data_IF_119848947973
#
_entry.id   IF_119848947973
#
_cell.length_a   1.000
_cell.length_b   1.000
_cell.length_c   1.000
_cell.angle_alpha   90.00
_cell.angle_beta   90.00
_cell.angle_gamma   90.00
#
_symmetry.space_group_name_H-M   'P 1'
#
loop_
_entity.id
_entity.type
_entity.pdbx_description
1 polymer ?
#
# COMPACT_ATOMS: atom_id res chain seq x y z
N UNK A 1 -50.26 -101.68 -26.22
CA UNK A 1 -50.47 -100.60 -26.98
C UNK A 1 -51.15 -100.76 -27.85
N UNK A 2 -52.18 -99.60 -27.86
CA UNK A 2 -53.13 -98.94 -29.02
C UNK A 2 -52.15 -97.92 -29.56
N UNK A 3 -51.81 -98.72 -30.99
CA UNK A 3 -51.14 -97.95 -32.15
C UNK A 3 -52.38 -97.16 -32.32
N UNK A 4 -52.16 -95.72 -32.43
CA UNK A 4 -53.45 -95.38 -33.21
C UNK A 4 -54.80 -94.59 -32.60
N UNK A 5 -54.76 -94.54 -31.79
CA UNK A 5 -55.96 -94.39 -30.27
C UNK A 5 -56.27 -92.97 -31.09
N UNK A 6 -57.08 -92.18 -31.96
CA UNK A 6 -57.96 -91.04 -31.77
C UNK A 6 -58.84 -91.37 -31.04
N UNK A 7 -59.03 -90.58 -29.97
CA UNK A 7 -60.37 -90.49 -28.85
C UNK A 7 -61.35 -90.04 -29.84
N UNK A 8 -62.18 -90.89 -30.62
CA UNK A 8 -63.54 -90.43 -31.12
C UNK A 8 -64.19 -90.44 -30.62
N UNK A 9 -65.16 -89.16 -29.84
CA UNK A 9 -66.37 -88.65 -29.66
C UNK A 9 -67.39 -88.95 -29.97
N UNK A 10 -67.91 -90.19 -30.52
CA UNK A 10 -69.88 -90.29 -31.21
C UNK A 10 -70.28 -89.58 -30.28
N UNK A 11 -70.82 -88.53 -30.53
CA UNK A 11 -71.58 -88.27 -30.00
C UNK A 11 -73.53 -88.72 -30.50
N UNK A 12 -73.98 -90.08 -29.81
CA UNK A 12 -75.70 -90.49 -29.74
C UNK A 12 -76.22 -89.02 -29.07
N UNK A 13 -77.06 -88.53 -30.04
CA UNK A 13 -78.71 -88.44 -29.16
C UNK A 13 -78.47 -87.73 -27.98
N UNK A 14 -79.12 -86.44 -28.08
CA UNK A 14 -79.89 -85.84 -26.97
C UNK A 14 -78.62 -84.65 -26.11
N UNK A 15 -79.43 -83.16 -26.22
CA UNK A 15 -78.76 -82.39 -25.35
C UNK A 15 -77.92 -81.72 -24.84
N UNK A 16 -77.04 -81.00 -25.13
CA UNK A 16 -75.69 -79.61 -25.08
C UNK A 16 -75.21 -80.35 -24.00
N UNK A 17 -74.29 -81.03 -24.13
CA UNK A 17 -72.66 -80.74 -23.49
C UNK A 17 -71.75 -80.95 -24.51
N UNK A 18 -71.41 -79.45 -25.25
CA UNK A 18 -70.05 -78.57 -25.71
C UNK A 18 -68.51 -79.27 -25.43
N UNK A 19 -68.54 -80.30 -23.99
CA UNK A 19 -67.52 -79.88 -23.82
C UNK A 19 -67.03 -81.66 -22.90
N UNK A 20 -65.78 -82.15 -23.08
CA UNK A 20 -64.94 -82.94 -22.43
C UNK A 20 -64.78 -82.99 -20.49
N UNK A 21 -65.87 -83.53 -20.14
CA UNK A 21 -65.91 -83.40 -18.65
C UNK A 21 -64.85 -84.35 -18.35
N UNK A 22 -63.68 -84.14 -17.91
CA UNK A 22 -62.84 -84.57 -17.02
C UNK A 22 -63.24 -84.53 -15.07
N UNK A 23 -63.14 -85.94 -14.34
CA UNK A 23 -63.25 -85.72 -12.82
C UNK A 23 -62.22 -86.23 -12.20
N UNK A 24 -61.77 -85.80 -11.39
CA UNK A 24 -60.72 -86.68 -10.23
C UNK A 24 -61.33 -87.39 -9.65
N UNK A 25 -61.09 -88.95 -9.25
CA UNK A 25 -61.43 -90.15 -8.85
C UNK A 25 -61.60 -89.55 -7.12
N UNK A 26 -62.88 -89.81 -6.45
CA UNK A 26 -63.12 -89.63 -5.12
C UNK A 26 -61.97 -90.34 -4.16
N UNK A 27 -60.68 -90.02 -3.94
CA UNK A 27 -59.96 -91.08 -2.86
C UNK A 27 -58.43 -90.95 -3.10
N UNK A 28 -58.23 -90.26 -4.07
CA UNK A 28 -56.82 -90.12 -4.69
C UNK A 28 -56.12 -88.92 -5.46
N UNK A 29 -55.90 -87.50 -5.17
CA UNK A 29 -55.25 -86.60 -5.71
C UNK A 29 -56.73 -85.97 -6.02
N UNK A 30 -56.31 -84.50 -5.56
CA UNK A 30 -57.62 -83.05 -6.11
C UNK A 30 -57.05 -82.77 -7.32
N UNK A 31 -56.33 -83.47 -8.48
CA UNK A 31 -55.68 -82.97 -9.84
C UNK A 31 -55.89 -83.50 -10.74
N UNK A 32 -56.36 -82.98 -11.78
CA UNK A 32 -56.49 -83.62 -13.33
C UNK A 32 -55.22 -83.43 -14.13
N UNK A 33 -54.82 -84.37 -14.86
CA UNK A 33 -53.45 -84.02 -15.67
C UNK A 33 -53.87 -84.78 -16.73
N UNK A 34 -53.47 -83.94 -17.88
CA UNK A 34 -53.35 -84.10 -19.21
C UNK A 34 -51.62 -84.34 -19.42
N UNK A 35 -51.50 -85.55 -19.77
CA UNK A 35 -49.94 -85.58 -20.17
C UNK A 35 -49.68 -86.42 -21.79
N UNK A 36 -48.48 -84.90 -22.09
CA UNK A 36 -47.70 -85.57 -23.16
C UNK A 36 -46.75 -86.44 -23.59
N UNK A 37 -46.60 -86.89 -24.07
CA UNK A 37 -45.18 -88.15 -23.95
C UNK A 37 -44.86 -88.34 -25.25
N UNK A 38 -43.43 -88.79 -25.25
CA UNK A 38 -43.12 -89.39 -26.01
C UNK A 38 -43.21 -90.80 -26.50
N UNK A 39 -42.55 -91.28 -28.03
CA UNK A 39 -42.44 -92.85 -28.39
C UNK A 39 -41.82 -94.15 -27.32
N UNK A 40 -40.99 -93.54 -25.72
CA UNK A 40 -40.74 -94.22 -25.43
C UNK A 40 -41.65 -94.10 -23.71
N UNK A 41 -42.58 -93.47 -24.34
CA UNK A 41 -43.81 -93.11 -23.33
C UNK A 41 -43.08 -91.85 -22.03
N UNK A 42 -42.25 -91.60 -22.63
CA UNK A 42 -41.07 -90.42 -21.57
C UNK A 42 -42.19 -89.03 -21.53
N UNK A 43 -42.32 -88.72 -20.51
CA UNK A 43 -43.29 -87.44 -20.66
C UNK A 43 -43.02 -86.00 -20.58
N UNK A 44 -43.05 -85.43 -21.71
CA UNK A 44 -42.14 -83.70 -22.12
C UNK A 44 -43.18 -82.97 -21.32
N UNK A 45 -44.47 -82.79 -21.40
CA UNK A 45 -45.28 -81.79 -20.93
C UNK A 45 -46.67 -82.24 -20.51
N UNK A 46 -47.14 -81.48 -19.25
CA UNK A 46 -48.25 -81.68 -18.55
C UNK A 46 -49.56 -80.23 -18.73
N UNK A 47 -50.48 -80.98 -18.74
CA UNK A 47 -51.26 -79.66 -17.85
C UNK A 47 -52.06 -80.09 -16.46
N UNK A 48 -51.69 -79.96 -15.50
CA UNK A 48 -52.13 -80.24 -14.26
C UNK A 48 -53.73 -79.01 -13.69
N UNK A 49 -54.72 -79.32 -13.73
CA UNK A 49 -55.59 -78.81 -12.79
C UNK A 49 -55.38 -79.11 -11.86
N UNK A 50 -55.80 -78.50 -10.63
CA UNK A 50 -55.62 -79.05 -9.28
C UNK A 50 -56.83 -78.47 -8.83
N UNK A 51 -57.90 -79.03 -7.97
CA UNK A 51 -59.08 -78.55 -7.33
C UNK A 51 -58.23 -77.95 -5.63
N UNK A 52 -58.58 -77.01 -5.22
CA UNK A 52 -57.92 -76.24 -3.84
C UNK A 52 -59.46 -76.85 -3.44
N UNK A 53 -58.95 -77.78 -2.24
CA UNK A 53 -60.13 -78.63 -1.02
C UNK A 53 -60.40 -77.39 -0.02
N UNK A 54 -60.67 -76.95 0.44
CA UNK A 54 -61.16 -76.25 1.55
C UNK A 54 -60.27 -77.25 2.77
N UNK A 55 -59.13 -76.88 3.41
CA UNK A 55 -58.69 -77.20 4.72
C UNK A 55 -59.00 -78.28 5.55
N UNK A 56 -61.11 -78.43 5.34
CA UNK A 56 -61.56 -79.53 6.21
C UNK A 56 -62.57 -80.47 5.44
N UNK A 57 -61.59 -81.05 4.02
CA UNK A 57 -62.15 -82.78 4.25
C UNK A 57 -63.94 -82.76 3.43
N UNK A 58 -64.83 -81.61 3.15
CA UNK A 58 -66.42 -82.24 2.85
C UNK A 58 -66.47 -81.69 2.19
N UNK A 59 -66.32 -80.54 1.40
CA UNK A 59 -67.18 -78.90 0.36
C UNK A 59 -67.04 -78.68 -1.07
N UNK A 60 -67.49 -78.93 -1.36
CA UNK A 60 -67.65 -78.16 -2.82
C UNK A 60 -66.64 -77.45 -3.30
N UNK A 61 -66.01 -78.17 -4.38
CA UNK A 61 -64.53 -77.36 -4.83
C UNK A 61 -64.86 -76.02 -4.88
N UNK A 62 -64.58 -75.11 -4.19
CA UNK A 62 -64.41 -73.49 -4.09
C UNK A 62 -62.99 -72.87 -5.43
N UNK A 63 -62.39 -73.83 -5.98
CA UNK A 63 -62.05 -72.64 -6.33
C UNK A 63 -60.60 -73.92 -6.94
N UNK A 64 -59.47 -73.23 -7.94
CA UNK A 64 -58.42 -74.98 -7.90
C UNK A 64 -57.44 -73.69 -8.94
N UNK A 65 -56.67 -74.01 -8.80
CA UNK A 65 -54.97 -73.91 -9.84
C UNK A 65 -55.13 -74.36 -11.22
N UNK A 66 -54.26 -73.89 -11.77
CA UNK A 66 -54.07 -74.58 -13.72
C UNK A 66 -52.46 -74.23 -13.79
N UNK A 67 -51.62 -75.30 -14.24
CA UNK A 67 -50.63 -75.58 -13.97
C UNK A 67 -49.95 -76.06 -15.76
N UNK A 68 -48.99 -74.99 -16.19
CA UNK A 68 -48.41 -76.02 -17.42
C UNK A 68 -46.88 -76.29 -17.26
N UNK A 69 -46.54 -77.54 -17.48
CA UNK A 69 -45.21 -78.06 -17.42
C UNK A 69 -44.67 -78.56 -18.47
N UNK A 70 -43.04 -78.12 -18.34
CA UNK A 70 -42.21 -78.95 -20.04
C UNK A 70 -41.49 -79.50 -18.95
N UNK A 71 -40.89 -80.44 -19.55
CA UNK A 71 -39.56 -81.43 -19.42
C UNK A 71 -38.36 -80.73 -19.50
N UNK A 72 -37.17 -80.91 -18.46
CA UNK A 72 -36.09 -80.35 -18.96
C UNK A 72 -35.28 -81.08 -18.35
N UNK A 73 -34.12 -82.29 -19.18
CA UNK A 73 -33.32 -83.43 -19.00
C UNK A 73 -34.30 -84.48 -18.14
N UNK A 74 -35.55 -84.74 -18.44
CA UNK A 74 -36.52 -85.76 -17.72
C UNK A 74 -37.71 -85.34 -16.61
N UNK A 75 -36.99 -83.77 -15.63
CA UNK A 75 -37.91 -83.79 -15.16
C UNK A 75 -38.59 -82.37 -15.20
N UNK A 76 -39.94 -82.43 -14.77
CA UNK A 76 -40.91 -81.44 -15.10
C UNK A 76 -40.69 -80.24 -14.51
N UNK A 77 -41.00 -79.12 -14.47
CA UNK A 77 -40.73 -77.84 -13.84
C UNK A 77 -41.84 -77.30 -14.65
N UNK A 78 -42.70 -76.45 -13.08
CA UNK A 78 -44.12 -75.91 -13.56
C UNK A 78 -43.70 -74.30 -14.54
N UNK A 79 -43.70 -74.08 -15.67
CA UNK A 79 -43.42 -73.05 -16.41
C UNK A 79 -44.29 -71.93 -16.37
N UNK A 80 -45.49 -72.43 -16.48
CA UNK A 80 -46.44 -71.28 -16.66
C UNK A 80 -47.67 -71.69 -15.56
N UNK A 81 -48.20 -70.98 -14.27
CA UNK A 81 -49.05 -71.23 -13.26
C UNK A 81 -50.22 -70.08 -13.17
N UNK A 82 -51.38 -70.35 -13.06
CA UNK A 82 -52.85 -69.25 -12.51
C UNK A 82 -52.75 -70.05 -11.65
N UNK A 83 -53.16 -69.36 -10.64
CA UNK A 83 -53.42 -69.52 -9.10
C UNK A 83 -55.40 -69.71 -9.22
N UNK A 84 -55.59 -69.85 -7.97
CA UNK A 84 -56.90 -69.38 -7.63
C UNK A 84 -57.72 -67.71 -7.61
N UNK A 85 -56.72 -67.32 -7.39
CA UNK A 85 -56.49 -65.69 -7.20
C UNK A 85 -56.68 -64.73 -8.61
N UNK A 86 -56.29 -65.63 -9.64
CA UNK A 86 -56.19 -65.44 -11.17
C UNK A 86 -54.94 -64.62 -11.10
N UNK A 87 -53.66 -64.68 -10.16
CA UNK A 87 -52.70 -64.55 -10.71
C UNK A 87 -51.67 -65.65 -11.46
N UNK A 88 -51.52 -64.80 -12.30
CA UNK A 88 -50.27 -65.53 -13.18
C UNK A 88 -49.18 -65.68 -12.96
N UNK A 89 -48.23 -66.67 -13.09
CA UNK A 89 -46.68 -67.01 -12.82
C UNK A 89 -46.28 -67.51 -13.93
N UNK A 90 -45.09 -66.82 -14.32
CA UNK A 90 -44.25 -67.48 -15.33
C UNK A 90 -42.89 -67.79 -14.51
N UNK A 91 -42.50 -68.86 -15.03
CA UNK A 91 -41.42 -69.61 -13.94
C UNK A 91 -41.27 -69.43 -12.42
N UNK A 92 -42.45 -69.00 -11.98
CA UNK A 92 -42.76 -68.88 -10.69
C UNK A 92 -43.56 -69.58 -10.18
N UNK A 93 -43.96 -70.62 -9.06
CA UNK A 93 -45.38 -71.29 -8.40
C UNK A 93 -46.21 -70.79 -7.57
N UNK A 94 -45.48 -69.20 -7.43
CA UNK A 94 -46.12 -68.31 -5.99
C UNK A 94 -46.58 -66.92 -6.43
N UNK A 95 -46.97 -66.71 -7.41
CA UNK A 95 -46.93 -65.23 -8.27
C UNK A 95 -47.20 -64.19 -7.12
N UNK A 96 -46.58 -62.99 -6.90
CA UNK A 96 -46.93 -62.14 -5.85
C UNK A 96 -47.91 -61.28 -6.18
N UNK A 97 -48.12 -61.23 -7.60
CA UNK A 97 -48.92 -59.93 -8.65
C UNK A 97 -49.63 -60.89 -9.48
N UNK A 98 -50.29 -59.66 -10.15
CA UNK A 98 -51.06 -60.34 -10.98
C UNK A 98 -50.99 -61.16 -12.20
N UNK A 99 -49.73 -60.55 -12.41
CA UNK A 99 -48.79 -61.25 -13.65
C UNK A 99 -47.22 -60.96 -12.43
N UNK A 100 -46.56 -62.59 -12.89
CA UNK A 100 -45.25 -62.39 -12.18
C UNK A 100 -44.21 -63.36 -13.09
N UNK A 101 -43.50 -62.83 -13.17
CA UNK A 101 -42.32 -63.38 -14.59
C UNK A 101 -40.94 -63.44 -13.42
N UNK A 102 -40.59 -64.74 -13.26
CA UNK A 102 -39.39 -64.58 -12.50
C UNK A 102 -37.92 -64.98 -13.69
N UNK A 103 -37.86 -63.90 -14.03
CA UNK A 103 -37.29 -63.74 -15.18
C UNK A 103 -37.19 -62.72 -16.01
N UNK A 104 -36.77 -62.53 -17.33
CA UNK A 104 -36.84 -61.21 -18.27
C UNK A 104 -37.67 -61.67 -19.01
N UNK A 105 -38.74 -60.32 -19.29
CA UNK A 105 -39.55 -60.47 -20.47
C UNK A 105 -39.38 -59.61 -21.37
N UNK A 106 -39.30 -59.73 -22.68
CA UNK A 106 -39.25 -59.24 -24.03
C UNK A 106 -40.71 -58.64 -24.36
N UNK A 107 -41.01 -57.33 -24.92
CA UNK A 107 -42.16 -56.60 -25.25
C UNK A 107 -41.83 -56.04 -26.29
N UNK A 108 -42.14 -56.34 -27.14
CA UNK A 108 -41.84 -55.71 -29.08
C UNK A 108 -42.64 -54.23 -29.19
N UNK A 109 -43.16 -54.07 -28.15
CA UNK A 109 -44.20 -52.78 -28.15
C UNK A 109 -44.16 -52.38 -26.59
N UNK A 110 -44.24 -51.08 -26.38
CA UNK A 110 -44.22 -50.15 -25.27
C UNK A 110 -45.30 -50.92 -24.03
N UNK A 111 -44.93 -51.01 -22.59
CA UNK A 111 -45.57 -51.82 -21.84
C UNK A 111 -46.65 -50.51 -21.21
N UNK A 112 -47.71 -50.18 -21.27
CA UNK A 112 -48.43 -49.34 -20.24
C UNK A 112 -48.44 -49.74 -19.11
N UNK A 113 -47.85 -48.68 -18.46
CA UNK A 113 -47.85 -48.93 -17.01
C UNK A 113 -48.20 -47.17 -16.33
N UNK A 114 -49.13 -47.18 -14.94
CA UNK A 114 -49.79 -46.51 -14.44
C UNK A 114 -48.25 -45.65 -13.64
N UNK A 115 -48.58 -44.70 -13.12
CA UNK A 115 -48.02 -43.79 -12.40
C UNK A 115 -46.97 -44.51 -11.21
N UNK A 116 -45.53 -44.42 -11.37
CA UNK A 116 -44.44 -45.19 -9.93
C UNK A 116 -44.87 -45.24 -8.67
N UNK A 117 -45.28 -45.61 -8.00
CA UNK A 117 -45.75 -45.14 -6.70
C UNK A 117 -44.35 -45.91 -5.65
N UNK A 118 -43.76 -47.02 -6.02
CA UNK A 118 -42.78 -47.26 -5.50
C UNK A 118 -41.61 -47.52 -6.51
N UNK A 119 -40.55 -47.18 -5.47
CA UNK A 119 -39.20 -47.61 -6.62
C UNK A 119 -38.79 -48.94 -7.33
N UNK A 120 -39.21 -49.64 -7.04
CA UNK A 120 -39.48 -51.02 -8.06
C UNK A 120 -40.14 -50.73 -8.81
N UNK A 121 -41.23 -50.12 -9.13
CA UNK A 121 -41.88 -50.28 -10.26
C UNK A 121 -41.40 -49.82 -11.98
N UNK A 122 -41.90 -50.49 -12.56
CA UNK A 122 -41.80 -49.64 -14.18
C UNK A 122 -41.97 -48.24 -14.11
N UNK A 123 -41.39 -47.36 -14.59
CA UNK A 123 -41.60 -46.16 -14.88
C UNK A 123 -42.07 -45.91 -16.64
N UNK A 124 -42.73 -45.04 -16.94
CA UNK A 124 -42.73 -44.47 -18.75
C UNK A 124 -41.79 -43.43 -18.85
N UNK A 125 -40.95 -43.28 -19.96
CA UNK A 125 -39.81 -42.75 -20.52
C UNK A 125 -40.53 -40.93 -19.82
N UNK A 126 -41.94 -40.94 -20.36
CA UNK A 126 -42.38 -39.45 -19.62
C UNK A 126 -42.08 -39.02 -18.77
N UNK A 127 -42.52 -40.15 -17.79
CA UNK A 127 -42.27 -40.13 -16.26
C UNK A 127 -40.78 -39.55 -15.91
N UNK A 128 -39.93 -40.59 -16.69
CA UNK A 128 -38.50 -39.88 -16.16
C UNK A 128 -38.04 -38.78 -16.79
N UNK A 129 -38.20 -38.05 -17.71
CA UNK A 129 -38.36 -36.78 -18.35
C UNK A 129 -39.09 -35.75 -17.39
N UNK A 130 -40.13 -36.14 -16.99
CA UNK A 130 -40.78 -35.18 -16.21
C UNK A 130 -39.84 -34.96 -14.43
N UNK A 131 -39.04 -36.04 -14.19
CA UNK A 131 -38.62 -35.72 -13.00
C UNK A 131 -37.35 -35.14 -13.01
N UNK A 132 -36.61 -35.20 -14.29
CA UNK A 132 -35.26 -34.82 -14.63
C UNK A 132 -35.67 -32.75 -14.93
N UNK A 133 -36.64 -33.19 -15.21
CA UNK A 133 -37.16 -31.49 -15.60
C UNK A 133 -37.53 -30.57 -14.29
N UNK A 134 -38.32 -31.56 -13.21
CA UNK A 134 -38.68 -30.92 -11.85
C UNK A 134 -38.38 -30.69 -10.59
N UNK A 135 -36.61 -31.51 -10.99
CA UNK A 135 -35.55 -31.83 -9.43
C UNK A 135 -34.46 -30.50 -10.28
N UNK A 136 -34.57 -29.90 -11.48
CA UNK A 136 -33.60 -28.82 -11.60
C UNK A 136 -34.62 -27.19 -11.19
N UNK A 137 -34.15 -27.04 -10.05
CA UNK A 137 -34.48 -25.94 -9.66
C UNK A 137 -33.33 -25.43 -8.64
N UNK A 138 -33.95 -23.87 -8.82
CA UNK A 138 -32.99 -22.90 -8.62
C UNK A 138 -33.34 -21.16 -8.52
N UNK A 139 -32.70 -20.51 -7.76
CA UNK A 139 -32.86 -18.66 -8.14
C UNK A 139 -33.06 -18.40 -9.57
N UNK A 140 -33.47 -17.34 -9.96
CA UNK A 140 -33.26 -16.79 -10.92
C UNK A 140 -31.77 -15.77 -10.72
N UNK A 141 -31.00 -15.34 -11.99
CA UNK A 141 -29.34 -14.90 -11.88
C UNK A 141 -28.60 -15.45 -10.87
N UNK A 142 -29.20 -16.50 -10.06
CA UNK A 142 -27.65 -16.78 -9.30
C UNK A 142 -27.33 -18.07 -9.92
N UNK A 143 -26.17 -18.48 -10.53
CA UNK A 143 -25.52 -19.27 -10.74
C UNK A 143 -25.77 -20.80 -9.80
N UNK A 144 -25.98 -22.28 -10.46
CA UNK A 144 -26.21 -23.37 -9.89
C UNK A 144 -24.97 -23.94 -9.05
N UNK A 145 -24.74 -24.68 -7.83
CA UNK A 145 -23.82 -25.26 -6.91
C UNK A 145 -24.06 -26.12 -6.73
N UNK A 146 -23.44 -27.35 -6.43
CA UNK A 146 -23.45 -28.61 -5.68
C UNK A 146 -23.21 -28.07 -4.66
N UNK A 147 -24.43 -28.50 -3.50
CA UNK A 147 -24.28 -28.12 -2.19
C UNK A 147 -24.26 -29.42 -1.45
N UNK A 148 -24.25 -30.64 -2.20
CA UNK A 148 -24.19 -32.40 -1.25
C UNK A 148 -23.82 -33.17 -2.89
N UNK A 149 -23.59 -34.35 -2.88
CA UNK A 149 -23.13 -35.53 -3.79
C UNK A 149 -24.34 -34.99 -5.14
N UNK A 150 -25.68 -34.59 -4.63
CA UNK A 150 -26.38 -34.89 -5.73
C UNK A 150 -27.97 -33.80 -5.79
N UNK A 151 -26.95 -32.94 -5.14
CA UNK A 151 -28.17 -31.55 -4.77
C UNK A 151 -27.50 -30.49 -5.16
N UNK A 152 -27.87 -29.90 -6.47
CA UNK A 152 -27.83 -28.50 -7.08
C UNK A 152 -28.57 -27.26 -5.78
N UNK A 153 -27.95 -26.31 -5.61
CA UNK A 153 -28.33 -24.78 -4.84
C UNK A 153 -27.51 -23.52 -5.32
N UNK A 154 -28.15 -22.55 -4.70
CA UNK A 154 -27.74 -21.17 -5.56
C UNK A 154 -26.19 -21.08 -4.86
N UNK A 155 -25.45 -20.36 -5.86
CA UNK A 155 -23.94 -20.15 -5.63
C UNK A 155 -23.82 -18.25 -4.82
N UNK A 156 -22.73 -18.51 -4.87
CA UNK A 156 -22.61 -16.95 -4.08
C UNK A 156 -22.78 -15.84 -4.99
N UNK A 157 -22.50 -16.67 -6.42
CA UNK A 157 -22.42 -15.71 -7.71
C UNK A 157 -23.96 -15.22 -8.34
N UNK A 158 -24.20 -14.15 -8.89
CA UNK A 158 -25.44 -13.73 -9.19
C UNK A 158 -24.74 -13.11 -10.45
N UNK A 159 -25.84 -13.18 -11.39
CA UNK A 159 -25.20 -12.48 -12.91
C UNK A 159 -26.97 -11.66 -12.89
N UNK A 160 -26.63 -10.05 -13.49
CA UNK A 160 -27.20 -9.49 -13.68
C UNK A 160 -26.77 -8.38 -14.70
N UNK A 161 -27.64 -7.84 -15.64
CA UNK A 161 -27.31 -7.19 -16.57
C UNK A 161 -25.89 -6.95 -17.36
N UNK A 162 -25.41 -8.48 -17.45
CA UNK A 162 -24.28 -8.52 -17.96
C UNK A 162 -22.68 -8.47 -17.30
N UNK A 163 -23.14 -8.31 -16.07
CA UNK A 163 -22.39 -7.78 -14.53
C UNK A 163 -22.58 -9.09 -14.01
N UNK A 164 -20.99 -9.32 -13.07
CA UNK A 164 -20.89 -10.47 -12.14
C UNK A 164 -20.65 -10.13 -10.97
N UNK A 165 -21.65 -10.19 -9.66
CA UNK A 165 -21.32 -10.20 -8.45
C UNK A 165 -21.19 -11.30 -7.82
N UNK A 166 -20.20 -11.43 -6.61
CA UNK A 166 -20.22 -12.45 -5.49
C UNK A 166 -20.44 -11.88 -4.39
N UNK A 167 -21.56 -12.84 -4.05
CA UNK A 167 -21.98 -12.02 -2.70
C UNK A 167 -22.70 -10.73 -2.42
N UNK A 168 -23.02 -9.85 -3.56
CA UNK A 168 -24.22 -9.28 -4.04
C UNK A 168 -25.01 -9.32 -5.12
N UNK A 169 -26.34 -9.16 -5.06
CA UNK A 169 -27.61 -8.83 -6.07
C UNK A 169 -27.33 -7.87 -6.99
N UNK A 170 -26.44 -6.60 -6.23
CA UNK A 170 -26.92 -5.66 -7.49
C UNK A 170 -25.32 -4.99 -7.74
N UNK A 171 -24.73 -5.55 -8.47
CA UNK A 171 -23.21 -5.66 -9.24
C UNK A 171 -23.49 -4.16 -9.91
N UNK A 172 -22.49 -3.09 -8.99
CA UNK A 172 -22.32 -1.54 -10.22
C UNK A 172 -21.22 -1.76 -11.23
N UNK A 173 -20.31 -2.69 -11.00
CA UNK A 173 -19.29 -3.08 -12.06
C UNK A 173 -19.69 -4.49 -12.64
N UNK A 174 -18.65 -4.54 -13.88
CA UNK A 174 -18.97 -5.88 -14.83
C UNK A 174 -18.36 -7.08 -13.85
N UNK A 175 -17.30 -7.17 -12.94
CA UNK A 175 -17.56 -7.89 -11.97
C UNK A 175 -17.18 -7.25 -10.26
N UNK A 176 -18.15 -7.60 -9.86
CA UNK A 176 -18.18 -7.05 -8.15
C UNK A 176 -18.17 -8.02 -7.04
N UNK A 177 -16.96 -7.76 -6.00
CA UNK A 177 -17.16 -9.06 -4.84
C UNK A 177 -17.38 -8.02 -3.99
N UNK A 178 -18.76 -8.56 -3.20
CA UNK A 178 -18.80 -7.82 -1.62
C UNK A 178 -18.96 -9.47 -0.63
N UNK A 179 -17.42 -8.39 0.36
CA UNK A 179 -18.03 -9.42 1.73
C UNK A 179 -17.00 -10.77 1.55
N UNK A 180 -16.06 -10.63 0.02
CA UNK A 180 -14.64 -11.72 0.86
C UNK A 180 -13.32 -10.85 0.11
N UNK A 181 -12.67 -10.97 0.65
CA UNK A 181 -11.20 -10.12 0.54
C UNK A 181 -10.09 -10.60 -0.50
N UNK A 182 -10.49 -10.98 -1.63
CA UNK A 182 -9.94 -11.78 -3.11
C UNK A 182 -10.69 -11.51 -4.00
N UNK A 183 -10.18 -10.52 -4.49
CA UNK A 183 -9.54 -10.57 -6.04
C UNK A 183 -8.68 -10.97 -6.43
N UNK A 184 -8.17 -11.47 -6.90
CA UNK A 184 -6.45 -11.83 -7.26
C UNK A 184 -6.38 -13.60 -7.04
N UNK A 185 -6.29 -14.03 -8.13
CA UNK A 185 -6.10 -15.97 -7.81
C UNK A 185 -4.80 -16.10 -6.98
N UNK A 186 -4.42 -17.70 -7.11
CA UNK A 186 -3.39 -18.16 -6.41
C UNK A 186 -2.21 -17.53 -7.05
N UNK A 187 -1.77 -16.91 -6.07
CA UNK A 187 -0.31 -16.55 -6.55
C UNK A 187 -0.31 -15.11 -6.87
N UNK A 188 0.03 -14.51 -5.47
CA UNK A 188 0.49 -12.72 -5.43
C UNK A 188 -0.50 -11.72 -6.27
N UNK A 189 -1.20 -11.10 -5.56
CA UNK A 189 -1.45 -9.34 -5.09
C UNK A 189 -2.39 -9.33 -3.90
N UNK A 190 -1.79 -8.95 -2.43
CA UNK A 190 -2.58 -8.67 -1.58
C UNK A 190 -3.54 -7.50 -1.38
N UNK A 191 -4.63 -7.32 -0.90
CA UNK A 191 -5.48 -6.18 -0.79
C UNK A 191 -5.45 -6.31 0.95
N UNK A 192 -5.05 -5.55 1.53
CA UNK A 192 -5.53 -4.60 2.80
C UNK A 192 -6.39 -5.04 3.14
N UNK A 193 -6.36 -5.95 4.64
CA UNK A 193 -6.42 -6.00 5.40
C UNK A 193 -5.95 -4.68 6.11
N UNK A 194 -6.07 -3.77 6.48
CA UNK A 194 -5.01 -3.02 7.50
C UNK A 194 -5.00 -3.43 9.36
N UNK A 195 -3.73 -4.43 8.73
CA UNK A 195 -3.26 -3.99 10.30
C UNK A 195 -1.86 -5.70 10.19
N UNK A 196 -1.30 -6.02 9.35
CA UNK A 196 -0.44 -7.21 9.28
C UNK A 196 0.93 -6.68 8.53
N UNK A 197 1.48 -6.69 9.19
CA UNK A 197 2.93 -6.20 8.33
C UNK A 197 3.73 -7.25 7.45
N UNK A 198 3.81 -6.69 6.01
CA UNK A 198 5.30 -6.68 5.41
C UNK A 198 5.01 -6.94 4.01
N UNK A 199 3.93 -6.72 3.04
CA UNK A 199 3.54 -6.36 1.75
C UNK A 199 3.68 -5.09 1.26
N UNK A 200 4.44 -5.17 0.06
CA UNK A 200 4.01 -3.61 -0.72
C UNK A 200 3.02 -3.49 -1.70
N UNK A 201 2.37 -2.68 -1.87
CA UNK A 201 1.42 -2.35 -3.23
C UNK A 201 1.65 -1.57 -3.87
N UNK A 202 1.66 -1.33 -5.31
CA UNK A 202 2.12 -0.23 -6.43
C UNK A 202 0.18 -0.74 -7.08
N UNK A 203 0.12 0.50 -7.32
CA UNK A 203 -0.96 0.74 -8.12
C UNK A 203 -0.56 1.87 -9.28
N UNK A 204 -0.99 1.07 -10.48
CA UNK A 204 -0.85 2.08 -11.69
C UNK A 204 -2.21 1.82 -12.26
N UNK A 205 -2.71 3.38 -12.36
CA UNK A 205 -4.22 3.37 -13.06
C UNK A 205 -3.97 3.67 -14.48
N UNK A 206 -4.26 2.80 -16.03
CA UNK A 206 -4.72 3.14 -16.78
C UNK A 206 -5.52 3.91 -16.93
N UNK A 207 -5.34 5.16 -18.17
CA UNK A 207 -6.25 5.80 -18.53
C UNK A 207 -6.12 7.50 -17.49
N UNK A 208 -5.77 8.68 -17.81
CA UNK A 208 -5.83 9.86 -18.04
C UNK A 208 -5.53 10.56 -16.68
N UNK A 209 -5.61 10.57 -16.11
CA UNK A 209 -4.39 11.28 -14.63
C UNK A 209 -3.52 10.05 -13.95
N UNK A 210 -2.25 10.43 -14.02
CA UNK A 210 -0.77 9.79 -13.99
C UNK A 210 -0.71 9.47 -11.96
N UNK A 211 -1.61 9.56 -11.38
CA UNK A 211 -1.50 9.61 -9.96
C UNK A 211 -1.54 8.39 -9.02
N UNK A 212 -0.39 8.14 -8.53
CA UNK A 212 -0.49 6.83 -7.55
C UNK A 212 -1.11 7.50 -6.04
N UNK A 213 -2.21 7.00 -5.85
CA UNK A 213 -3.37 7.92 -4.81
C UNK A 213 -2.58 7.16 -3.48
N UNK A 214 -1.79 7.51 -2.53
CA UNK A 214 -1.59 7.38 -1.41
C UNK A 214 -2.17 7.72 -0.20
N UNK A 215 -2.82 7.22 0.43
CA UNK A 215 -4.05 8.02 1.60
C UNK A 215 -4.38 7.34 2.72
N UNK A 216 -4.40 6.90 3.86
CA UNK A 216 -4.76 6.80 4.77
C UNK A 216 -6.41 7.55 4.88
N UNK A 217 -7.43 6.98 4.20
CA UNK A 217 -8.78 7.30 4.34
C UNK A 217 -9.06 6.59 5.05
N UNK A 218 -9.78 7.55 6.15
CA UNK A 218 -10.31 7.03 7.60
C UNK A 218 -11.40 6.91 7.11
N UNK A 219 -12.32 5.77 7.92
CA UNK A 219 -13.51 5.10 7.44
C UNK A 219 -14.51 6.39 8.35
N UNK A 220 -14.50 6.43 9.12
CA UNK A 220 -14.91 7.36 10.42
C UNK A 220 -15.57 8.57 9.85
N UNK A 221 -14.77 9.76 8.81
CA UNK A 221 -15.00 10.80 9.03
C UNK A 221 -14.68 12.04 9.92
N UNK A 222 -13.37 11.20 10.89
CA UNK A 222 -13.00 12.24 12.13
C UNK A 222 -11.90 12.84 11.37
N UNK A 223 -11.76 14.13 10.74
CA UNK A 223 -10.48 14.80 10.54
C UNK A 223 -9.38 15.02 11.96
N UNK A 224 -8.19 14.16 11.25
CA UNK A 224 -7.20 14.44 12.43
C UNK A 224 -5.99 15.07 12.02
N UNK A 225 -5.41 16.01 12.93
CA UNK A 225 -3.89 16.24 12.41
C UNK A 225 -3.13 15.44 12.16
N UNK A 226 -2.07 15.12 11.52
CA UNK A 226 -0.61 14.51 10.78
C UNK A 226 -1.49 13.26 10.39
N UNK A 227 -2.29 13.26 9.76
CA UNK A 227 -3.13 12.19 9.22
C UNK A 227 -2.97 12.59 7.78
N UNK A 228 -2.66 11.29 6.81
CA UNK A 228 -2.36 11.11 5.45
C UNK A 228 -1.56 9.68 5.08
N UNK A 229 -0.99 10.09 3.96
CA UNK A 229 -0.34 8.84 3.43
C UNK A 229 0.74 8.87 3.04
N UNK A 230 1.77 8.08 2.99
CA UNK A 230 3.27 8.23 3.17
C UNK A 230 3.55 7.40 2.02
N UNK A 231 4.86 7.33 1.12
CA UNK A 231 5.31 6.49 0.61
C UNK A 231 6.79 6.14 0.88
N UNK A 232 6.75 4.63 1.48
CA UNK A 232 7.73 4.30 2.12
C UNK A 232 9.13 3.54 0.99
N UNK A 233 10.22 4.13 1.14
CA UNK A 233 11.34 3.51 0.40
C UNK A 233 12.03 2.89 1.03
N UNK A 234 12.58 1.50 0.62
CA UNK A 234 13.61 0.92 1.05
C UNK A 234 14.85 0.46 0.52
N UNK A 235 15.45 0.07 1.34
CA UNK A 235 16.67 -0.06 0.93
C UNK A 235 17.35 -1.58 1.10
N UNK A 236 17.55 -2.80 0.03
CA UNK A 236 18.09 -3.81 0.51
C UNK A 236 19.65 -4.03 1.32
N UNK A 237 19.40 -4.70 2.47
CA UNK A 237 20.82 -4.82 3.21
C UNK A 237 21.14 -5.90 2.90
N UNK A 238 21.83 -5.99 2.13
CA UNK A 238 22.68 -6.98 1.41
C UNK A 238 21.85 -8.90 0.96
N UNK A 239 22.67 -9.69 0.65
CA UNK A 239 21.66 -10.59 0.22
C UNK A 239 21.49 -11.72 2.10
N UNK A 240 20.01 -12.06 2.04
CA UNK A 240 19.54 -12.56 3.34
C UNK A 240 18.88 -12.13 4.48
N UNK A 241 19.18 -10.38 4.64
CA UNK A 241 18.23 -9.85 5.24
C UNK A 241 17.43 -9.27 4.92
N UNK A 242 16.30 -9.08 5.80
CA UNK A 242 14.87 -8.18 5.73
C UNK A 242 15.11 -6.70 4.93
N UNK A 243 14.42 -6.44 4.36
CA UNK A 243 14.51 -4.92 3.47
C UNK A 243 14.66 -4.01 4.58
N UNK A 244 15.74 -3.51 4.86
CA UNK A 244 15.85 -1.89 5.77
C UNK A 244 15.21 -0.87 5.11
N UNK A 245 14.33 -0.51 5.81
CA UNK A 245 13.42 0.50 6.06
C UNK A 245 14.73 1.71 5.45
N UNK A 246 14.55 2.62 4.52
CA UNK A 246 15.54 3.81 4.06
C UNK A 246 14.78 4.75 4.48
N UNK A 247 14.15 5.51 3.38
CA UNK A 247 13.40 6.62 3.87
C UNK A 247 11.74 7.03 3.44
N UNK A 248 11.23 7.25 3.75
CA UNK A 248 9.69 7.71 3.52
C UNK A 248 9.14 9.30 3.57
N UNK A 249 8.67 9.12 2.38
CA UNK A 249 7.61 10.98 1.73
C UNK A 249 6.22 10.32 2.78
N UNK A 250 5.87 11.55 3.55
CA UNK A 250 4.39 11.33 3.87
C UNK A 250 3.81 13.08 3.86
N UNK A 251 2.48 12.86 2.79
CA UNK A 251 1.95 14.16 2.89
C UNK A 251 0.49 13.76 4.01
N UNK A 252 0.42 14.80 4.27
CA UNK A 252 -0.37 15.04 5.86
C UNK A 252 -1.05 16.26 6.27
N UNK A 253 -2.11 16.38 6.96
CA UNK A 253 -3.25 17.02 6.68
C UNK A 253 -2.09 18.41 8.22
N UNK A 254 -2.22 19.26 8.27
CA UNK A 254 -1.32 20.21 9.70
C UNK A 254 -2.63 19.96 10.65
N UNK A 255 -4.04 20.09 10.57
CA UNK A 255 -4.78 20.22 11.81
C UNK A 255 -5.95 19.28 11.49
N UNK A 256 -6.76 19.43 12.29
CA UNK A 256 -8.25 18.45 12.77
C UNK A 256 -9.23 19.55 12.40
N UNK A 257 -8.93 20.42 11.25
CA UNK A 257 -10.39 21.58 11.49
C UNK A 257 -11.21 21.02 9.89
N UNK A 258 -12.67 20.58 9.93
CA UNK A 258 -13.25 19.96 9.23
C UNK A 258 -13.14 20.99 7.97
N UNK A 259 -12.95 20.45 6.71
CA UNK A 259 -13.08 21.47 5.70
C UNK A 259 -11.72 22.25 5.48
N UNK A 260 -10.91 21.91 6.21
CA UNK A 260 -9.38 22.89 6.05
C UNK A 260 -8.52 22.01 5.11
N UNK A 261 -8.48 22.28 3.64
CA UNK A 261 -7.10 21.79 3.07
C UNK A 261 -5.63 22.07 3.02
N UNK A 262 -4.92 22.66 4.13
CA UNK A 262 -4.24 22.50 4.70
C UNK A 262 -3.34 21.59 4.86
N UNK A 263 -2.51 20.80 3.95
CA UNK A 263 -1.36 19.82 4.24
C UNK A 263 0.02 20.43 3.97
N UNK A 264 0.66 19.27 4.76
CA UNK A 264 2.26 19.21 4.38
C UNK A 264 3.03 17.76 3.86
N UNK A 265 4.30 18.40 3.55
CA UNK A 265 4.77 17.22 2.67
C UNK A 265 5.96 17.10 3.34
N UNK A 266 6.36 16.13 3.93
CA UNK A 266 7.52 15.80 4.87
C UNK A 266 8.52 14.34 4.13
N UNK A 267 9.84 14.55 5.15
CA UNK A 267 11.03 13.81 4.21
C UNK A 267 11.43 12.72 5.66
N UNK A 268 11.51 11.96 5.92
CA UNK A 268 11.63 11.45 7.10
C UNK A 268 12.55 10.28 6.12
N UNK A 269 13.80 9.99 7.39
CA UNK A 269 14.91 9.48 7.21
C UNK A 269 15.18 8.44 8.55
N UNK A 270 15.77 7.29 8.56
CA UNK A 270 16.21 6.22 9.84
C UNK A 270 17.53 6.33 10.14
N UNK A 271 17.73 6.14 11.48
CA UNK A 271 19.16 5.83 12.08
C UNK A 271 19.28 4.46 12.46
N UNK A 272 18.05 4.21 13.28
CA UNK A 272 17.89 2.38 13.94
C UNK A 272 16.45 1.68 14.06
N UNK A 273 15.75 2.64 12.87
CA UNK A 273 14.56 1.43 12.70
C UNK A 273 12.84 2.51 13.23
N UNK A 274 13.85 3.53 13.38
CA UNK A 274 12.49 4.41 13.80
C UNK A 274 13.02 5.95 12.58
N UNK A 275 11.59 6.37 12.20
CA UNK A 275 11.65 7.49 11.50
C UNK A 275 11.65 9.08 11.96
N UNK A 276 12.60 9.77 11.96
CA UNK A 276 12.44 11.18 12.35
C UNK A 276 12.39 11.97 11.23
N UNK A 277 11.48 12.80 11.39
CA UNK A 277 11.29 13.93 10.42
C UNK A 277 12.59 15.04 10.15
N UNK A 278 13.19 15.14 8.99
CA UNK A 278 14.45 16.01 8.95
C UNK A 278 14.09 17.04 7.73
N UNK A 279 13.17 17.00 6.85
CA UNK A 279 12.56 18.05 5.97
C UNK A 279 11.07 18.31 6.17
N UNK A 280 10.48 19.54 6.17
CA UNK A 280 8.69 19.53 6.04
C UNK A 280 8.94 20.72 5.48
N UNK A 281 7.87 20.61 4.40
CA UNK A 281 7.38 21.86 3.79
C UNK A 281 5.88 22.53 4.35
N UNK A 282 5.68 22.84 4.65
CA UNK A 282 3.79 23.50 5.40
C UNK A 282 3.25 24.37 4.12
N UNK A 283 2.05 24.01 4.37
CA UNK A 283 0.68 24.17 3.86
C UNK A 283 1.14 26.14 3.35
N UNK A 284 1.88 26.65 4.06
CA UNK A 284 1.85 28.17 3.70
C UNK A 284 3.28 28.12 2.77
N UNK A 285 3.57 27.01 2.33
CA UNK A 285 5.34 26.98 1.66
C UNK A 285 6.15 26.93 2.27
N UNK A 286 6.84 27.67 3.69
CA UNK A 286 7.62 27.59 4.31
C UNK A 286 8.32 26.32 4.82
N UNK A 287 9.78 25.79 4.39
CA UNK A 287 10.69 24.96 4.53
C UNK A 287 11.36 24.78 5.61
N UNK A 288 10.91 23.80 6.35
CA UNK A 288 11.80 23.38 8.16
C UNK A 288 12.58 22.38 7.53
N UNK A 289 14.17 22.75 8.10
CA UNK A 289 15.26 21.60 8.43
C UNK A 289 15.28 21.68 9.84
N UNK A 290 14.90 20.02 10.29
CA UNK A 290 15.61 19.98 11.60
C UNK A 290 14.55 20.36 12.28
N UNK A 291 13.10 21.07 11.99
CA UNK A 291 11.92 21.66 12.67
C UNK A 291 10.59 21.39 12.03
N UNK A 292 9.97 21.27 12.95
CA UNK A 292 8.18 20.64 12.20
C UNK A 292 7.36 22.01 12.40
N UNK A 293 7.48 23.19 12.33
CA UNK A 293 7.04 24.50 13.06
C UNK A 293 7.68 25.01 12.22
N UNK A 294 8.02 25.34 10.98
CA UNK A 294 8.70 26.51 10.41
C UNK A 294 8.19 27.95 10.18
N UNK A 295 8.96 28.85 10.73
CA UNK A 295 8.35 30.79 10.98
C UNK A 295 8.67 31.00 9.91
N UNK A 296 9.74 30.64 9.21
CA UNK A 296 9.85 31.44 7.47
C UNK A 296 10.01 30.64 6.69
N UNK A 297 9.86 31.37 5.55
CA UNK A 297 10.09 30.18 4.46
C UNK A 297 11.36 29.27 3.95
N UNK A 298 12.85 29.61 4.86
CA UNK A 298 13.12 28.82 5.30
C UNK A 298 13.80 28.92 6.60
N UNK A 299 13.71 27.74 7.17
CA UNK A 299 13.45 27.19 9.07
C UNK A 299 14.85 26.44 9.19
N UNK A 300 15.30 26.50 9.47
CA UNK A 300 16.87 25.74 9.59
C UNK A 300 17.05 25.57 11.34
N UNK A 301 16.73 24.43 11.90
CA UNK A 301 17.40 24.40 13.44
C UNK A 301 18.40 23.82 13.37
N UNK A 302 19.77 24.07 13.15
CA UNK A 302 21.09 23.99 13.34
C UNK A 302 22.01 24.77 12.41
N UNK A 303 23.02 24.47 12.00
CA UNK A 303 24.14 25.26 11.35
C UNK A 303 23.89 24.86 9.70
N UNK A 304 24.13 26.07 9.20
CA UNK A 304 23.52 25.72 7.25
C UNK A 304 25.16 25.29 6.83
N UNK A 305 25.86 25.27 6.02
CA UNK A 305 26.77 25.20 5.42
C UNK A 305 26.51 25.39 3.90
N UNK A 306 26.81 26.92 3.36
CA UNK A 306 27.40 26.98 1.71
C UNK A 306 28.67 27.25 1.46
N UNK A 307 28.63 26.20 0.46
CA UNK A 307 29.74 26.09 -0.37
C UNK A 307 29.78 26.86 -1.37
N UNK A 308 28.82 27.77 -1.89
CA UNK A 308 28.91 29.09 -3.26
C UNK A 308 28.35 29.75 -2.85
N UNK A 309 28.27 31.05 -2.93
CA UNK A 309 27.73 32.35 -2.30
C UNK A 309 26.50 32.26 -1.88
N UNK A 310 26.40 33.12 -0.50
CA UNK A 310 25.04 33.47 0.08
C UNK A 310 24.68 34.57 -0.83
N UNK A 311 23.80 35.20 -1.59
CA UNK A 311 23.17 36.03 -1.80
C UNK A 311 22.12 36.65 -0.91
N UNK A 312 22.54 37.35 0.14
CA UNK A 312 20.76 37.86 0.95
C UNK A 312 21.11 39.28 0.60
N UNK A 313 19.74 39.84 -0.02
CA UNK A 313 18.65 40.61 -0.56
C UNK A 313 18.23 42.02 0.46
N UNK A 314 17.83 41.19 0.98
CA UNK A 314 17.20 41.53 2.48
C UNK A 314 18.44 42.21 3.65
N UNK A 315 17.75 42.24 4.74
CA UNK A 315 18.82 42.19 6.16
C UNK A 315 19.12 40.99 6.87
N UNK A 316 20.40 40.81 7.04
CA UNK A 316 21.08 39.80 7.90
C UNK A 316 21.01 39.64 9.56
N UNK A 317 19.90 39.59 9.93
CA UNK A 317 19.93 40.16 11.54
C UNK A 317 20.40 38.83 12.20
N UNK A 318 21.30 39.17 13.23
CA UNK A 318 22.03 38.45 14.30
C UNK A 318 21.31 38.32 15.53
N UNK A 319 20.36 37.46 16.17
CA UNK A 319 19.56 37.11 17.29
C UNK A 319 21.25 36.74 18.11
N UNK A 320 20.77 38.29 18.81
CA UNK A 320 21.80 38.31 20.60
C UNK A 320 23.43 37.40 20.36
N UNK A 321 24.14 38.09 19.53
CA UNK A 321 25.75 37.22 19.83
C UNK A 321 26.02 37.74 21.49
N UNK A 322 25.76 36.24 22.15
CA UNK A 322 26.27 35.95 23.41
C UNK A 322 27.45 36.68 23.64
N UNK A 323 27.76 37.83 24.86
CA UNK A 323 28.31 38.24 24.99
C UNK A 323 29.43 37.84 25.63
N UNK A 324 29.88 36.68 25.14
CA UNK A 324 31.66 35.92 25.84
C UNK A 324 31.88 35.75 24.60
N UNK A 325 31.61 35.54 23.50
CA UNK A 325 33.02 35.49 21.75
C UNK A 325 33.00 36.62 21.71
N UNK A 326 33.60 37.40 21.68
CA UNK A 326 34.75 38.69 21.02
C UNK A 326 36.59 38.06 21.06
N UNK A 327 36.54 36.75 21.55
CA UNK A 327 37.55 36.04 21.31
C UNK A 327 37.40 34.63 20.50
N UNK A 328 36.86 34.44 19.51
CA UNK A 328 36.77 33.57 18.12
C UNK A 328 36.12 33.66 17.40
N UNK A 329 36.79 34.51 16.06
CA UNK A 329 35.82 33.97 15.01
C UNK A 329 34.45 34.27 14.43
N UNK A 330 33.93 35.00 14.83
CA UNK A 330 32.61 35.48 14.11
C UNK A 330 32.95 37.16 13.26
N UNK A 331 34.16 37.22 12.29
CA UNK A 331 34.36 37.83 11.62
C UNK A 331 34.19 37.20 10.54
N UNK A 332 33.38 37.59 9.13
CA UNK A 332 33.52 37.00 8.03
C UNK A 332 35.21 36.45 7.70
N UNK A 333 35.38 35.23 8.12
CA UNK A 333 36.69 34.25 7.55
C UNK A 333 36.73 33.97 6.27
N UNK A 334 37.32 34.82 5.48
CA UNK A 334 38.00 34.30 3.88
C UNK A 334 39.25 34.07 4.04
N UNK A 335 39.35 33.06 2.96
CA UNK A 335 40.55 33.01 2.84
C UNK A 335 41.53 33.09 1.65
N UNK A 336 40.92 34.06 1.54
CA UNK A 336 41.37 35.47 0.32
C UNK A 336 40.35 36.59 0.57
N UNK A 337 40.77 38.05 0.18
CA UNK A 337 40.17 38.99 0.01
C UNK A 337 38.50 38.84 0.44
N UNK A 338 38.32 39.19 1.35
CA UNK A 338 36.95 39.79 1.96
C UNK A 338 36.09 41.11 1.26
N UNK A 339 35.58 41.26 0.00
CA UNK A 339 35.18 42.18 -0.52
C UNK A 339 33.50 42.24 -0.02
N UNK A 340 33.58 43.49 0.68
CA UNK A 340 32.30 44.14 1.35
C UNK A 340 31.91 45.12 0.15
N UNK A 341 30.65 44.90 -0.33
CA UNK A 341 30.64 46.33 -1.12
C UNK A 341 30.01 46.98 -0.12
N UNK A 342 30.72 47.99 -0.14
CA UNK A 342 30.11 49.48 0.45
C UNK A 342 29.14 50.08 0.04
N UNK A 343 28.02 50.42 0.59
CA UNK A 343 27.41 51.40 -0.11
C UNK A 343 27.26 52.21 -1.46
N UNK A 344 26.45 51.67 -2.00
CA UNK A 344 26.15 52.04 -3.36
C UNK A 344 24.65 53.34 -3.17
N UNK A 345 24.30 53.98 -2.53
CA UNK A 345 23.21 54.37 -1.78
C UNK A 345 23.69 56.11 -1.65
N UNK A 346 24.95 56.06 -1.22
CA UNK A 346 25.70 57.94 -1.23
C UNK A 346 25.07 58.40 -0.02
N UNK A 347 24.69 57.98 1.20
CA UNK A 347 24.04 58.04 2.64
C UNK A 347 24.78 58.71 3.71
N UNK A 348 25.99 58.78 3.36
CA UNK A 348 27.51 59.46 4.36
C UNK A 348 27.17 58.28 5.54
N UNK A 349 27.04 56.95 5.62
CA UNK A 349 27.50 56.26 6.82
C UNK A 349 28.87 55.65 7.02
N UNK A 350 29.20 55.52 8.19
CA UNK A 350 30.50 55.07 8.27
C UNK A 350 30.89 53.67 7.32
N UNK A 351 32.52 53.53 7.28
CA UNK A 351 32.64 51.87 5.95
C UNK A 351 32.91 50.90 7.66
N UNK A 352 33.58 51.62 8.83
CA UNK A 352 33.83 49.86 9.16
C UNK A 352 34.06 50.68 11.22
N UNK A 353 32.98 50.30 11.98
CA UNK A 353 33.95 50.85 12.74
C UNK A 353 33.83 49.59 14.03
N UNK A 354 35.13 49.66 14.48
CA UNK A 354 35.31 48.97 15.95
C UNK A 354 35.18 49.62 16.87
N UNK A 355 34.31 49.59 17.97
CA UNK A 355 33.68 50.37 18.97
C UNK A 355 34.49 49.29 20.04
N UNK A 356 35.37 50.13 20.94
CA UNK A 356 35.66 49.26 22.40
C UNK A 356 34.82 49.66 23.52
N UNK A 357 33.82 49.47 24.31
CA UNK A 357 32.60 49.86 24.97
C UNK A 357 32.09 51.04 24.56
N UNK A 358 31.32 51.58 25.51
CA UNK A 358 29.95 52.56 25.16
C UNK A 358 30.18 53.59 24.02
N UNK A 359 31.39 54.33 24.32
CA UNK A 359 31.27 55.30 23.47
C UNK A 359 33.63 55.53 22.83
N UNK A 360 34.40 54.59 22.43
CA UNK A 360 35.10 54.75 21.70
C UNK A 360 35.09 54.08 20.73
N UNK A 361 35.45 54.78 19.11
CA UNK A 361 35.35 54.03 17.61
C UNK A 361 36.83 53.89 17.75
N UNK A 362 37.65 53.02 17.52
CA UNK A 362 39.17 52.57 17.62
C UNK A 362 39.28 52.70 15.81
N UNK A 363 38.80 52.43 14.93
CA UNK A 363 39.13 52.90 13.75
C UNK A 363 37.86 53.08 13.08
N UNK A 364 37.95 54.22 11.65
CA UNK A 364 37.14 54.21 10.92
C UNK A 364 37.80 54.39 9.35
N UNK A 365 37.82 54.10 8.45
CA UNK A 365 37.45 54.12 7.40
C UNK A 365 36.56 55.31 6.59
N UNK A 366 37.15 56.04 5.35
CA UNK A 366 35.86 56.63 4.67
C UNK A 366 35.29 56.38 3.42
N UNK A 367 34.27 56.77 2.96
CA UNK A 367 34.06 55.99 1.37
C UNK A 367 35.15 55.80 0.12
N UNK A 368 36.39 57.02 0.48
CA UNK A 368 36.97 57.11 -0.45
C UNK A 368 38.44 56.29 -0.21
N UNK A 369 38.24 54.95 0.77
CA UNK A 369 39.23 54.44 1.75
C UNK A 369 40.51 54.96 2.09
N UNK A 370 40.15 55.92 2.77
CA UNK A 370 41.05 57.04 4.03
C UNK A 370 41.15 56.17 5.33
N UNK A 371 41.62 56.49 6.09
CA UNK A 371 41.76 56.17 7.57
C UNK A 371 40.88 57.39 8.47
N UNK A 372 40.04 57.33 7.79
CA UNK A 372 39.32 58.47 9.12
C UNK A 372 39.35 58.00 10.72
N UNK A 373 40.08 59.00 11.10
CA UNK A 373 39.87 58.69 12.26
C UNK A 373 39.47 60.05 13.30
N UNK A 374 37.91 59.74 13.13
CA UNK A 374 37.04 60.68 13.76
C UNK A 374 36.89 61.52 14.92
N UNK A 375 37.94 60.91 16.30
CA UNK A 375 38.50 61.48 16.78
C UNK A 375 39.82 60.45 17.07
N UNK A 376 40.91 61.09 17.90
CA UNK A 376 42.32 60.14 17.96
C UNK A 376 42.49 58.81 18.30
N UNK A 377 43.36 58.10 17.77
CA UNK A 377 43.78 57.03 18.19
C UNK A 377 44.10 56.89 20.01
N UNK A 378 43.44 57.05 20.59
CA UNK A 378 43.72 56.81 21.82
C UNK A 378 43.68 55.20 22.51
N UNK A 379 44.98 54.61 22.78
CA UNK A 379 44.46 53.59 23.57
C UNK A 379 43.47 53.88 24.49
N UNK A 380 42.41 53.34 24.63
CA UNK A 380 41.35 53.40 25.69
C UNK A 380 41.70 53.74 27.26
N UNK A 381 41.70 54.61 27.85
CA UNK A 381 42.05 55.05 29.35
C UNK A 381 41.68 54.25 30.36
N UNK A 382 41.17 52.89 29.83
CA UNK A 382 41.01 51.86 30.73
C UNK A 382 41.94 50.46 30.62
N UNK A 383 43.25 50.22 30.24
CA UNK A 383 43.90 49.58 30.17
C UNK A 383 45.44 49.65 29.70
N UNK A 384 46.31 49.49 30.78
CA UNK A 384 47.71 49.29 31.48
C UNK A 384 48.74 49.75 30.32
N UNK A 385 48.53 50.61 29.46
CA UNK A 385 49.47 51.01 28.39
C UNK A 385 49.13 52.31 27.58
N UNK A 386 50.28 52.84 28.35
CA UNK A 386 50.64 54.46 28.40
C UNK A 386 51.27 54.21 27.14
N UNK A 387 50.72 54.61 26.01
CA UNK A 387 51.70 54.35 24.40
C UNK A 387 53.06 54.65 24.82
N UNK A 388 53.89 54.51 25.04
CA UNK A 388 55.63 54.94 24.39
C UNK A 388 56.12 55.18 23.68
N UNK A 389 55.02 54.95 22.26
CA UNK A 389 55.22 55.39 21.13
C UNK A 389 54.14 55.84 20.18
N UNK A 390 54.04 56.47 19.45
CA UNK A 390 52.58 56.62 18.78
C UNK A 390 53.04 58.01 17.79
N UNK A 391 52.26 58.35 16.17
CA UNK A 391 51.93 58.81 15.85
C UNK A 391 50.47 59.23 15.44
N UNK A 392 49.80 60.46 15.59
CA UNK A 392 48.50 61.14 15.70
C UNK A 392 48.46 62.44 14.76
N UNK A 393 47.74 62.78 14.00
CA UNK A 393 47.42 63.87 13.01
C UNK A 393 46.43 65.20 14.01
N UNK A 394 46.88 66.10 14.54
CA UNK A 394 46.34 66.81 15.37
C UNK A 394 45.95 67.84 13.70
N UNK A 395 44.59 68.71 14.48
CA UNK A 395 44.18 69.42 13.52
C UNK A 395 45.10 70.24 12.94
N UNK A 396 45.86 71.09 13.68
CA UNK A 396 47.50 71.28 12.84
C UNK A 396 48.76 70.80 12.39
N UNK A 397 48.60 69.64 12.55
CA UNK A 397 49.47 69.23 11.89
C UNK A 397 49.44 67.73 11.89
N UNK A 398 51.12 67.32 11.69
CA UNK A 398 51.14 65.44 11.93
C UNK A 398 52.02 65.81 13.19
N UNK A 399 51.68 64.32 14.32
CA UNK A 399 52.95 64.56 15.26
C UNK A 399 53.53 63.02 15.54
N UNK A 400 54.57 62.74 16.34
CA UNK A 400 54.82 61.51 16.50
C UNK A 400 55.20 61.71 18.25
N UNK A 401 55.02 61.14 18.64
CA UNK A 401 54.97 61.16 20.45
C UNK A 401 55.94 59.96 20.79
N UNK A 402 56.71 59.46 21.52
CA UNK A 402 57.60 59.21 22.53
C UNK A 402 57.08 59.62 23.99
N UNK A 403 56.86 58.40 24.95
CA UNK A 403 56.88 58.26 26.72
C UNK A 403 55.54 59.26 26.73
N UNK A 404 54.74 59.47 25.78
CA UNK A 404 53.18 59.97 26.10
C UNK A 404 53.39 61.55 26.02
N UNK A 405 54.65 61.85 25.32
CA UNK A 405 54.56 63.40 24.07
C UNK A 405 55.00 63.59 23.36
N UNK A 406 54.84 64.74 22.68
CA UNK A 406 54.59 64.72 21.23
C UNK A 406 56.22 64.99 21.08
N UNK A 407 57.93 64.43 20.41
CA UNK A 407 58.76 64.77 20.04
C UNK A 407 59.35 65.12 18.87
N UNK A 408 58.34 65.02 17.53
CA UNK A 408 58.07 65.47 16.11
C UNK A 408 56.97 65.78 16.05
N UNK A 409 56.42 67.07 15.39
CA UNK A 409 55.58 67.47 15.38
C UNK A 409 55.68 68.50 14.10
N UNK A 410 55.11 68.54 12.87
CA UNK A 410 54.79 68.62 11.74
C UNK A 410 53.21 70.06 11.52
N UNK A 411 53.62 71.33 11.07
CA UNK A 411 52.42 71.86 11.08
C UNK A 411 51.82 71.98 9.72
N UNK A 412 50.83 72.19 9.64
CA UNK A 412 49.86 72.60 8.30
C UNK A 412 50.65 72.86 6.84
N UNK A 413 51.79 74.15 7.47
CA UNK A 413 52.64 74.72 6.58
C UNK A 413 53.98 73.72 6.49
N UNK A 414 54.24 72.45 6.58
CA UNK A 414 55.31 71.91 6.42
C UNK A 414 56.50 71.78 7.38
N UNK A 415 56.35 73.14 9.00
CA UNK A 415 57.57 72.82 9.27
C UNK A 415 57.61 72.29 10.41
N UNK A 416 58.39 71.34 10.72
CA UNK A 416 59.11 70.53 11.42
C UNK A 416 59.56 70.75 12.95
N UNK A 417 58.61 70.77 14.13
CA UNK A 417 59.15 71.14 15.24
C UNK A 417 59.85 69.84 15.79
N UNK A 418 61.13 69.48 16.17
CA UNK A 418 61.51 68.50 16.99
C UNK A 418 61.55 69.26 18.61
N UNK A 419 60.50 68.11 19.32
CA UNK A 419 60.31 68.43 20.60
C UNK A 419 59.94 69.80 20.96
N UNK A 420 58.74 70.43 20.12
CA UNK A 420 57.85 71.37 20.23
C UNK A 420 56.94 71.08 19.11
N UNK A 421 55.68 71.76 19.94
CA UNK A 421 54.38 71.54 18.98
C UNK A 421 53.90 73.14 18.37
N UNK A 422 54.90 73.99 18.69
CA UNK A 422 54.68 75.20 17.44
C UNK A 422 55.59 75.66 16.76
N UNK A 423 56.68 74.93 15.84
CA UNK A 423 57.52 75.44 15.08
C UNK A 423 57.19 77.36 14.40
N UNK A 424 58.13 77.34 14.63
CA UNK A 424 57.72 79.06 14.24
C UNK A 424 58.73 79.01 12.54
N UNK A 425 59.49 78.44 11.67
CA UNK A 425 60.17 78.05 11.02
C UNK A 425 60.57 76.88 10.36
N UNK A 426 60.36 76.76 8.55
CA UNK A 426 60.46 75.55 8.45
C UNK A 426 62.19 75.45 8.63
N UNK A 427 62.58 73.80 9.32
CA UNK A 427 64.03 73.59 9.63
C UNK A 427 64.02 72.34 9.14
N UNK A 428 64.19 72.06 7.63
CA UNK A 428 65.20 71.64 7.06
C UNK A 428 65.41 71.65 5.39
N UNK A 429 65.84 72.32 5.05
CA UNK A 429 66.18 72.30 3.12
C UNK A 429 66.61 71.51 2.19
N UNK A 430 66.27 70.82 2.11
CA UNK A 430 66.30 69.60 0.79
C UNK A 430 67.60 70.85 -0.18
N UNK A 431 68.52 71.12 -0.28
CA UNK A 431 69.31 71.92 -1.19
C UNK A 431 69.98 71.56 -2.24
N UNK A 432 69.07 71.23 -3.58
CA UNK A 432 69.86 70.43 -4.35
C UNK A 432 70.47 71.35 -5.47
N UNK A 433 71.41 72.28 -4.70
CA UNK A 433 72.67 73.33 -5.16
C UNK A 433 73.26 73.77 -4.69
N UNK A 434 74.08 72.53 -3.63
CA UNK A 434 75.26 73.28 -3.28
C UNK A 434 76.48 72.44 -2.84
N UNK A 435 76.40 71.61 -3.99
CA UNK A 435 78.27 71.49 -4.09
C UNK A 435 78.66 72.54 -4.52
N UNK A 436 79.68 72.98 -4.63
CA UNK A 436 80.89 74.22 -4.62
C UNK A 436 81.19 75.03 -3.93
N UNK A 437 82.39 75.63 -3.35
CA UNK A 437 82.95 76.77 -3.26
C UNK A 437 82.76 77.71 -1.97
N UNK A 438 83.75 77.40 -0.80
CA UNK A 438 84.52 78.07 -0.51
C UNK A 438 84.16 79.46 0.37
N UNK A 439 84.50 79.57 1.54
CA UNK A 439 84.72 81.36 2.06
C UNK A 439 84.22 81.57 3.58
N UNK A 440 85.81 81.08 4.70
CA UNK A 440 85.73 81.85 5.53
C UNK A 440 84.28 81.79 6.95
N UNK A 441 85.19 81.64 7.73
CA UNK A 441 84.52 81.20 9.24
C UNK A 441 84.87 82.57 9.69
N UNK A 442 84.02 83.33 10.89
CA UNK A 442 84.80 84.07 11.95
C UNK A 442 83.96 83.44 13.32
N UNK A 443 85.04 84.27 14.42
CA UNK A 443 85.45 82.76 15.32
C UNK A 443 85.31 84.10 16.73
N UNK A 444 84.75 82.87 17.65
CA UNK A 444 85.09 83.11 18.96
C UNK A 444 85.61 84.40 19.97
N UNK A 445 84.68 84.66 20.68
CA UNK A 445 84.75 85.64 22.35
C UNK A 445 86.23 85.94 22.48
N UNK A 446 86.02 87.01 23.35
CA UNK A 446 86.43 87.38 24.74
C UNK A 446 86.48 89.02 24.71
N UNK A 447 85.83 89.24 26.10
CA UNK A 447 85.62 90.80 26.86
C UNK A 447 87.12 91.00 28.02
N UNK A 448 87.81 91.99 27.26
CA UNK A 448 88.13 92.99 28.70
C UNK A 448 88.57 94.76 28.56
N UNK A 449 88.27 95.26 28.97
CA UNK A 449 88.42 96.75 28.56
C UNK A 449 89.65 97.44 29.05
N UNK A 450 90.30 98.42 28.47
CA UNK A 450 90.81 99.98 29.36
C UNK A 450 90.79 100.77 28.41
N UNK A 451 90.73 102.25 28.46
CA UNK A 451 90.95 103.45 28.68
C UNK A 451 91.18 104.11 27.33
N UNK A 452 90.57 105.36 27.83
CA UNK A 452 91.27 106.63 26.77
C UNK A 452 90.35 107.70 25.69
N UNK A 453 90.13 109.03 26.22
CA UNK A 453 89.89 110.21 25.64
C UNK A 453 89.35 109.74 24.57
N UNK A 454 88.22 111.05 24.18
CA UNK A 454 87.70 112.34 23.66
C UNK A 454 88.26 112.70 21.89
N UNK A 455 87.28 112.78 21.28
CA UNK A 455 87.15 114.05 20.85
C UNK A 455 85.62 113.81 19.53
N UNK A 456 84.51 114.62 19.90
CA UNK A 456 83.96 115.38 19.49
C UNK A 456 84.13 115.89 18.28
N UNK A 457 82.93 115.80 17.36
CA UNK A 457 82.45 116.04 16.02
C UNK A 457 82.63 115.75 14.81
N UNK A 458 82.48 115.70 13.74
CA UNK A 458 81.09 115.79 13.41
C UNK A 458 79.92 114.49 12.51
#
# INVERSE_FOLDING_TARGET
MISGGTLRLDGGGVADYTAIRMRAASGGGDQIRISFRGDNETEYAQIVGKVTTPASGSGTATGGSLTFRTATGQILYDRFTILEGGNVGIGTTSPAYKLDVQGTGYFSQPVIVGTPTSASHAATKSYVDSSITGNISGTANYISKFTGSNSLGNSVIYETGGNIGIGTTSPGNKLEVVGGTTMLGNGAWPVLAYGQSGQRVSMISDVGNQFVNIGNMLADGTVGADRGGNLTLFARLTTGALDATGGRIFGGRENAISGDGAGYLSFFTTTTGSFVERVRINSTGNVGIGTTSPSYKLDVNGNTRITGDLTVTGTVSYGSIGADWLNANYGVWSNSNLYMDVDNNNDGSNFFIVRNGADATTLQLDETGNLQTSSTIYPGTGSAIQSTVGIYSPSSGLAFLTGGTTKVFIDSTGNVGIGTTGPLQSRHRYDESKWGISGRRDRFRRRSGCHHRRDRFC
#
